data_IF_999233193470
#
_entry.id   IF_999233193470
#
_cell.length_a   1.000
_cell.length_b   1.000
_cell.length_c   1.000
_cell.angle_alpha   90.00
_cell.angle_beta   90.00
_cell.angle_gamma   90.00
#
_symmetry.space_group_name_H-M   'P 1'
#
loop_
_entity.id
_entity.type
_entity.pdbx_description
1 polymer ?
#
# COMPACT_ATOMS: atom_id res chain seq x y z
N UNK A 1 1.08 13.86 9.23
CA UNK A 1 0.32 12.24 9.02
C UNK A 1 -0.70 11.89 9.60
N UNK A 2 -1.64 12.26 8.43
CA UNK A 2 -3.26 11.82 9.10
C UNK A 2 -4.08 11.02 7.60
N UNK A 3 -3.35 11.28 6.49
CA UNK A 3 -4.08 10.39 5.51
C UNK A 3 -2.78 9.71 4.89
N UNK A 4 -2.96 8.13 5.21
CA UNK A 4 -1.60 7.23 4.56
C UNK A 4 -1.92 6.17 3.79
N UNK A 5 -1.16 6.44 2.81
CA UNK A 5 -1.02 5.23 1.85
C UNK A 5 0.42 4.19 2.19
N UNK A 6 -0.21 3.13 2.26
CA UNK A 6 1.04 1.73 2.45
C UNK A 6 0.62 0.64 1.02
N UNK A 7 2.15 0.97 0.16
CA UNK A 7 2.06 0.23 -1.02
C UNK A 7 3.22 -0.55 -0.93
N UNK A 8 3.27 -1.51 -2.25
CA UNK A 8 4.25 -2.30 -2.62
C UNK A 8 4.02 -3.80 -2.83
N UNK A 9 5.25 -4.59 -3.32
CA UNK A 9 4.63 -5.97 -3.85
C UNK A 9 3.94 -6.59 -2.94
N UNK A 10 3.02 -8.15 -3.23
CA UNK A 10 2.64 -8.80 -2.60
C UNK A 10 3.95 -9.56 -1.73
N UNK A 11 2.99 -10.26 -0.57
CA UNK A 11 4.01 -10.73 0.97
C UNK A 11 4.74 -9.71 1.40
N UNK A 12 4.98 -8.49 1.05
CA UNK A 12 5.54 -7.03 1.59
C UNK A 12 5.20 -7.48 3.08
N UNK A 13 3.94 -6.66 3.66
CA UNK A 13 3.82 -7.02 5.07
C UNK A 13 3.08 -6.02 5.31
N UNK A 14 2.52 -4.96 4.15
CA UNK A 14 2.03 -3.79 3.89
C UNK A 14 0.71 -3.87 5.40
N UNK A 15 0.01 -4.79 5.39
CA UNK A 15 -1.30 -5.16 6.24
C UNK A 15 -0.67 -5.16 7.56
N UNK A 16 0.17 -5.66 7.80
CA UNK A 16 0.68 -5.83 9.04
C UNK A 16 1.58 -4.50 9.56
N UNK A 17 1.95 -3.45 8.66
CA UNK A 17 2.41 -2.45 8.92
C UNK A 17 1.33 -1.04 8.94
N UNK A 18 0.56 -1.22 8.11
CA UNK A 18 -0.96 -0.78 8.52
C UNK A 18 -1.40 -0.92 9.74
N UNK A 19 -1.59 -1.94 10.47
CA UNK A 19 -2.30 -2.34 11.77
C UNK A 19 -1.28 -1.67 12.52
N UNK A 20 -0.20 -2.03 12.61
CA UNK A 20 0.67 -1.59 13.50
C UNK A 20 0.43 0.08 13.80
N UNK A 21 0.57 0.89 12.64
CA UNK A 21 0.70 2.34 12.40
C UNK A 21 -0.75 2.96 12.72
N UNK A 22 -2.07 2.15 12.06
CA UNK A 22 -3.26 2.22 13.34
C UNK A 22 -3.11 1.88 14.82
N UNK A 23 -2.63 0.90 15.30
CA UNK A 23 -2.24 1.13 16.82
C UNK A 23 -1.82 1.98 17.28
N UNK A 24 -0.63 2.61 16.77
CA UNK A 24 -0.12 3.60 17.43
C UNK A 24 -0.04 5.09 17.20
N UNK A 25 -1.14 5.29 15.78
CA UNK A 25 -1.69 6.56 15.52
C UNK A 25 -3.03 6.55 15.68
N UNK A 26 -3.55 5.48 16.20
CA UNK A 26 -5.26 5.89 16.54
C UNK A 26 -5.96 6.05 14.66
N UNK A 27 -5.62 5.98 13.71
CA UNK A 27 -5.96 5.94 12.75
C UNK A 27 -6.42 4.56 12.27
N UNK A 28 -7.75 5.24 11.61
CA UNK A 28 -8.87 4.06 10.99
C UNK A 28 -7.69 3.20 9.60
N UNK A 29 -7.66 1.70 9.88
CA UNK A 29 -7.31 1.31 8.73
C UNK A 29 -7.73 0.70 8.13
N UNK A 30 -8.11 1.19 6.18
CA UNK A 30 -8.99 0.37 5.17
C UNK A 30 -8.38 -0.52 4.33
N UNK A 31 -8.33 -1.57 4.33
CA UNK A 31 -7.92 -3.04 3.86
C UNK A 31 -8.63 -2.77 2.43
N UNK A 32 -7.73 -2.28 1.22
CA UNK A 32 -8.48 -2.48 0.15
C UNK A 32 -8.48 -3.22 -1.29
N UNK A 33 -7.98 -4.64 -0.36
CA UNK A 33 -8.14 -5.54 -0.64
C UNK A 33 -9.42 -6.14 -0.68
N UNK A 34 -9.62 -5.90 0.33
CA UNK A 34 -11.11 -6.90 1.27
C UNK A 34 -12.27 -6.30 0.23
N UNK A 35 -12.37 -4.63 0.05
CA UNK A 35 -13.51 -3.92 -0.25
C UNK A 35 -13.40 -3.98 -1.80
N UNK A 36 -12.83 -4.34 -2.53
CA UNK A 36 -12.35 -4.55 -4.21
C UNK A 36 -12.14 -5.62 -4.84
N UNK A 37 -12.23 -6.93 -3.92
CA UNK A 37 -12.61 -8.38 -4.47
C UNK A 37 -14.07 -8.58 -4.04
N UNK A 38 -15.11 -9.30 -5.03
CA UNK A 38 -16.35 -9.08 -5.07
C UNK A 38 -15.98 -11.31 -4.24
N UNK A 39 -17.28 -11.96 -3.90
CA UNK A 39 -17.69 -13.18 -3.84
C UNK A 39 -17.69 -13.76 -5.13
N UNK A 40 -16.77 -15.12 -5.37
CA UNK A 40 -16.69 -15.25 -6.85
C UNK A 40 -15.28 -15.29 -7.67
N UNK A 41 -14.10 -14.57 -7.12
CA UNK A 41 -12.86 -13.29 -6.86
C UNK A 41 -13.06 -12.44 -8.69
N UNK A 42 -14.64 -11.90 -8.20
CA UNK A 42 -14.97 -10.58 -9.48
C UNK A 42 -14.30 -9.39 -8.53
N UNK A 43 -14.00 -9.06 -10.17
CA UNK A 43 -12.96 -7.83 -9.90
C UNK A 43 -14.07 -6.64 -9.78
N UNK A 44 -13.83 -5.57 -9.00
CA UNK A 44 -15.15 -4.67 -8.65
C UNK A 44 -14.54 -3.89 -10.12
N UNK A 45 -15.71 -3.42 -10.74
CA UNK A 45 -15.80 -2.34 -12.05
C UNK A 45 -14.62 -0.90 -11.90
N UNK A 46 -14.51 -0.67 -12.45
CA UNK A 46 -13.16 0.16 -12.80
C UNK A 46 -13.77 1.77 -12.13
N UNK A 47 -15.22 2.65 -12.62
CA UNK A 47 -15.56 3.32 -12.66
C UNK A 47 -16.61 3.19 -10.89
N UNK A 48 -17.05 1.81 -10.89
CA UNK A 48 -17.32 2.01 -9.42
C UNK A 48 -16.35 1.52 -8.29
N UNK A 49 -15.15 1.28 -8.74
CA UNK A 49 -14.01 0.92 -7.82
C UNK A 49 -13.33 2.99 -7.73
N UNK A 50 -13.67 3.35 -8.57
CA UNK A 50 -13.07 4.99 -8.39
C UNK A 50 -13.58 5.52 -7.70
N UNK A 51 -15.34 5.35 -7.99
CA UNK A 51 -16.51 6.31 -6.93
C UNK A 51 -16.46 5.73 -5.34
N UNK A 52 -16.02 4.37 -4.65
CA UNK A 52 -15.57 3.65 -3.46
C UNK A 52 -14.24 4.98 -3.48
N UNK A 53 -13.63 4.04 -3.88
CA UNK A 53 -12.22 4.94 -3.23
C UNK A 53 -12.07 6.60 -3.32
N UNK A 54 -12.91 7.31 -3.52
CA UNK A 54 -13.34 9.00 -3.13
C UNK A 54 -13.74 8.90 -1.92
N UNK A 55 -14.72 7.92 -1.66
CA UNK A 55 -15.60 7.96 -0.77
C UNK A 55 -14.75 7.70 0.55
N UNK A 56 -13.70 6.80 0.43
CA UNK A 56 -12.87 6.41 1.45
C UNK A 56 -11.94 7.28 1.52
N UNK A 57 -11.79 8.10 0.31
CA UNK A 57 -10.68 9.17 0.62
C UNK A 57 -11.01 10.61 1.40
N UNK A 58 -12.32 10.81 1.33
CA UNK A 58 -13.08 12.12 1.52
C UNK A 58 -12.79 12.22 3.53
N UNK A 59 -12.70 11.41 4.25
CA UNK A 59 -12.51 11.51 5.86
C UNK A 59 -11.32 12.25 5.83
N UNK A 60 -11.19 12.95 7.05
CA UNK A 60 -9.93 13.65 7.45
C UNK A 60 -8.61 13.13 7.69
N UNK A 61 -8.84 11.34 8.01
CA UNK A 61 -7.91 10.79 8.39
C UNK A 61 -7.91 9.21 8.29
N UNK A 62 -6.88 8.43 8.18
CA UNK A 62 -7.09 7.29 7.36
C UNK A 62 -5.66 6.63 7.02
N UNK A 63 -5.69 5.12 6.76
CA UNK A 63 -4.98 4.42 6.56
C UNK A 63 -5.16 3.28 5.85
N UNK A 64 -4.82 3.56 4.49
CA UNK A 64 -4.99 2.49 3.34
C UNK A 64 -4.51 1.44 2.87
N UNK A 65 -4.33 0.67 3.07
CA UNK A 65 -3.44 -0.88 2.97
C UNK A 65 -3.69 -1.53 1.65
N UNK A 66 -3.13 -1.39 0.16
CA UNK A 66 -3.08 -1.98 -0.59
C UNK A 66 -2.58 -1.80 -1.64
N UNK A 67 -2.20 -2.35 -2.79
CA UNK A 67 -1.73 -2.30 -3.79
C UNK A 67 -2.60 -3.08 -5.16
N UNK A 68 -3.49 -2.69 -5.95
CA UNK A 68 -3.85 -3.41 -6.61
C UNK A 68 -3.15 -3.79 -8.08
N UNK A 69 -2.28 -3.34 -8.50
CA UNK A 69 -1.71 -3.53 -9.20
C UNK A 69 -2.20 -2.66 -10.60
N UNK A 70 -2.87 -3.32 -11.69
CA UNK A 70 -2.89 -2.17 -12.86
C UNK A 70 -4.53 -2.34 -12.81
N UNK A 71 -5.37 -2.94 -11.93
CA UNK A 71 -6.73 -2.25 -11.08
C UNK A 71 -6.87 -1.52 -10.59
N UNK A 72 -5.98 -0.73 -9.83
CA UNK A 72 -5.85 0.60 -9.49
C UNK A 72 -6.55 1.82 -9.54
N UNK A 73 -6.65 2.46 -8.97
CA UNK A 73 -6.69 4.21 -9.28
C UNK A 73 -6.62 4.90 -8.52
N UNK A 74 -4.79 4.25 -8.17
CA UNK A 74 -4.21 4.87 -7.04
C UNK A 74 -4.09 6.82 -7.32
N UNK A 75 -4.13 7.40 -8.40
CA UNK A 75 -4.39 8.50 -8.29
C UNK A 75 -5.21 9.31 -7.20
N UNK A 76 -6.68 8.65 -7.22
CA UNK A 76 -7.96 9.17 -6.41
C UNK A 76 -7.41 9.62 -5.01
N UNK A 77 -6.71 8.30 -4.19
CA UNK A 77 -5.86 8.29 -3.41
C UNK A 77 -4.59 8.99 -3.08
N UNK A 78 -3.61 9.16 -3.97
CA UNK A 78 -2.18 9.46 -3.94
C UNK A 78 -2.61 11.49 -3.59
N UNK A 79 -3.74 11.86 -4.48
CA UNK A 79 -3.44 12.84 -4.38
C UNK A 79 -4.55 13.63 -3.09
N UNK A 80 -4.80 12.74 -2.07
CA UNK A 80 -5.79 12.75 -0.40
C UNK A 80 -4.83 12.61 0.30
N UNK A 81 -3.69 12.15 -0.22
CA UNK A 81 -2.80 11.51 0.97
C UNK A 81 -1.70 12.60 1.49
N UNK A 82 -1.56 12.44 2.78
CA UNK A 82 -0.11 13.30 2.88
C UNK A 82 1.35 12.86 3.02
N UNK A 83 0.92 11.75 3.40
CA UNK A 83 2.05 9.86 3.61
C UNK A 83 1.78 8.70 2.45
N UNK A 84 3.12 8.81 2.48
CA UNK A 84 2.93 7.38 1.00
C UNK A 84 4.41 6.66 1.79
N UNK A 85 3.48 5.04 1.98
CA UNK A 85 4.68 4.06 2.68
C UNK A 85 4.76 3.14 1.64
N UNK A 86 6.33 3.10 0.83
CA UNK A 86 6.75 2.30 0.09
C UNK A 86 7.47 0.89 0.51
N UNK A 87 6.73 -0.36 0.41
CA UNK A 87 7.64 -1.03 0.81
C UNK A 87 8.45 -1.67 -0.39
N UNK A 88 9.50 -1.22 -1.00
CA UNK A 88 10.44 -1.86 -1.49
C UNK A 88 11.12 -2.94 -1.83
N UNK A 89 10.51 -3.86 -1.17
CA UNK A 89 11.77 -5.51 -1.03
C UNK A 89 11.52 -5.89 -2.22
N UNK A 90 12.84 -7.02 -1.93
CA UNK A 90 13.05 -7.35 -2.85
C UNK A 90 12.50 -8.90 -3.41
N UNK A 91 12.37 -9.29 -4.37
CA UNK A 91 11.18 -10.34 -5.46
C UNK A 91 11.37 -11.00 -4.42
N UNK A 92 12.46 -12.01 -3.96
CA UNK A 92 13.46 -12.52 -3.42
C UNK A 92 12.34 -13.07 -1.87
N UNK A 93 12.73 -12.05 -1.41
CA UNK A 93 11.74 -11.42 0.35
C UNK A 93 10.67 -11.71 0.18
N UNK A 94 10.06 -11.30 -1.11
CA UNK A 94 8.54 -11.35 -1.00
C UNK A 94 8.26 -12.85 -1.40
N UNK A 95 8.55 -13.73 -2.15
CA UNK A 95 8.67 -14.93 -2.79
C UNK A 95 9.01 -16.06 -1.49
N UNK A 96 9.60 -15.79 -0.79
CA UNK A 96 9.94 -16.65 0.48
C UNK A 96 8.76 -16.48 1.16
N UNK A 97 8.06 -15.32 1.45
CA UNK A 97 7.49 -15.07 2.60
C UNK A 97 5.91 -15.63 2.09
N UNK A 98 5.83 -15.62 1.32
CA UNK A 98 4.59 -16.03 0.27
C UNK A 98 4.70 -17.53 0.15
N UNK A 99 5.58 -17.89 0.11
CA UNK A 99 5.86 -19.65 -0.13
C UNK A 99 5.48 -20.08 1.48
N UNK A 100 5.67 -19.35 2.29
CA UNK A 100 5.55 -19.57 3.93
C UNK A 100 3.86 -20.03 4.62
N UNK A 101 2.90 -18.78 3.28
CA UNK A 101 1.60 -18.55 3.67
C UNK A 101 1.35 -20.06 3.32
N UNK A 102 1.51 -20.65 2.12
CA UNK A 102 1.08 -21.71 1.37
C UNK A 102 -0.40 -21.76 0.43
N UNK A 103 -0.59 -20.42 0.24
CA UNK A 103 -2.38 -20.56 -0.32
C UNK A 103 -2.10 -19.61 -1.56
N UNK A 104 -0.96 -19.46 -2.06
CA UNK A 104 -1.36 -18.33 -3.10
C UNK A 104 -1.21 -18.87 -5.00
N UNK A 105 -2.46 -18.27 -5.39
CA UNK A 105 -2.43 -18.63 -6.78
C UNK A 105 -1.62 -18.59 -7.91
N UNK A 106 -1.61 -19.07 -8.96
CA UNK A 106 -0.55 -19.18 -10.24
C UNK A 106 -0.10 -17.60 -10.50
N UNK A 107 -1.45 -16.59 -10.59
CA UNK A 107 -1.61 -15.18 -10.90
C UNK A 107 -0.50 -14.55 -9.35
N UNK A 108 -0.53 -14.92 -8.69
CA UNK A 108 -0.11 -13.64 -7.57
C UNK A 108 1.55 -14.18 -7.87
N UNK A 109 2.23 -15.05 -8.61
CA UNK A 109 3.48 -15.63 -8.25
C UNK A 109 3.95 -14.75 -9.72
N UNK A 110 3.23 -15.18 -11.11
CA UNK A 110 3.51 -13.83 -11.90
C UNK A 110 3.47 -12.75 -11.57
N UNK A 111 2.41 -11.88 -10.92
CA UNK A 111 2.77 -10.48 -10.47
C UNK A 111 3.05 -10.48 -9.66
N UNK A 112 3.99 -11.06 -8.49
CA UNK A 112 4.84 -11.01 -8.23
C UNK A 112 6.29 -10.93 -8.52
N UNK A 113 7.08 -11.61 -9.51
CA UNK A 113 8.01 -11.81 -9.81
C UNK A 113 8.31 -10.96 -10.93
N UNK A 114 6.69 -10.47 -11.93
CA UNK A 114 6.77 -9.29 -12.70
C UNK A 114 6.80 -7.83 -12.17
N UNK A 115 6.56 -7.55 -10.93
CA UNK A 115 5.93 -6.32 -9.92
C UNK A 115 7.20 -5.57 -10.32
N UNK A 116 8.47 -5.82 -10.12
CA UNK A 116 9.50 -5.05 -10.18
C UNK A 116 9.71 -4.18 -11.76
N UNK A 117 9.61 -5.14 -12.91
CA UNK A 117 9.59 -4.40 -14.30
C UNK A 117 7.97 -3.75 -14.52
N UNK A 118 6.82 -4.04 -14.58
CA UNK A 118 5.53 -3.61 -14.21
C UNK A 118 4.91 -2.65 -13.17
N UNK A 119 4.79 -2.92 -12.35
CA UNK A 119 4.29 -2.43 -11.63
C UNK A 119 4.90 -0.82 -10.87
N UNK A 120 5.92 -1.77 -9.99
CA UNK A 120 7.05 -0.39 -9.63
C UNK A 120 7.21 0.62 -10.89
N UNK A 121 7.72 0.81 -11.79
CA UNK A 121 7.60 1.69 -12.26
C UNK A 121 6.58 3.06 -12.53
N UNK A 122 5.19 2.03 -12.88
CA UNK A 122 4.10 2.74 -12.49
C UNK A 122 3.66 3.42 -11.54
N UNK A 123 3.86 2.78 -10.16
CA UNK A 123 4.07 2.82 -8.74
C UNK A 123 4.65 4.09 -8.99
N UNK A 124 5.65 4.38 -9.06
CA UNK A 124 6.36 5.51 -9.25
C UNK A 124 6.38 7.03 -9.85
N UNK A 125 5.57 6.66 -11.73
CA UNK A 125 5.06 7.71 -12.28
C UNK A 125 3.88 8.42 -11.75
N UNK A 126 3.04 7.70 -10.95
CA UNK A 126 1.65 7.94 -10.71
C UNK A 126 1.70 8.72 -9.39
N UNK A 127 3.21 8.12 -8.48
CA UNK A 127 3.82 8.96 -7.27
C UNK A 127 3.99 10.29 -7.69
N UNK A 128 4.95 10.51 -8.78
CA UNK A 128 5.32 11.39 -9.18
C UNK A 128 4.50 12.85 -9.96
N UNK A 129 3.59 11.62 -10.43
CA UNK A 129 2.65 12.73 -10.97
C UNK A 129 1.36 13.19 -10.25
N UNK A 130 1.11 12.61 -8.65
CA UNK A 130 -0.47 13.12 -8.20
C UNK A 130 0.13 13.20 -6.75
N UNK A 131 1.27 12.84 -6.20
CA UNK A 131 2.00 13.03 -4.73
C UNK A 131 1.55 13.89 -3.91
N UNK A 132 1.67 15.58 -5.22
CA UNK A 132 1.88 16.49 -4.08
C UNK A 132 3.20 16.97 -3.09
N UNK A 133 2.86 17.57 -1.82
CA UNK A 133 3.78 17.31 -0.95
C UNK A 133 3.33 16.29 -0.12
N UNK A 134 3.04 15.32 -0.47
CA UNK A 134 2.92 14.27 0.63
C UNK A 134 4.25 13.63 0.97
N UNK A 135 4.43 13.56 2.10
CA UNK A 135 5.75 12.69 2.67
C UNK A 135 6.40 11.44 2.52
N UNK A 136 7.15 10.94 1.19
CA UNK A 136 7.86 9.71 0.31
C UNK A 136 8.15 8.61 1.72
N UNK A 137 7.76 7.64 2.00
CA UNK A 137 9.14 6.84 3.08
C UNK A 137 9.07 5.83 1.93
N UNK A 138 10.41 5.50 1.33
CA UNK A 138 10.62 4.25 0.55
C UNK A 138 11.23 3.11 2.04
N UNK A 139 10.95 2.18 1.88
CA UNK A 139 11.37 1.13 3.16
C UNK A 139 11.72 -0.16 2.35
N UNK A 140 13.34 -0.37 2.09
CA UNK A 140 13.43 -1.17 1.24
C UNK A 140 13.95 -2.80 2.07
N UNK A 141 13.70 -2.38 3.90
CA UNK A 141 14.39 -3.51 4.21
C UNK A 141 13.49 -3.51 5.29
N UNK A 142 13.43 -4.62 6.26
CA UNK A 142 12.72 -4.83 7.58
C UNK A 142 13.31 -3.92 8.83
N UNK A 143 14.50 -3.70 8.44
CA UNK A 143 14.98 -2.91 9.39
C UNK A 143 14.80 -1.41 9.30
N UNK A 144 14.67 -0.75 7.90
CA UNK A 144 13.85 0.32 7.69
C UNK A 144 12.41 0.61 8.45
N UNK A 145 11.49 -0.57 7.98
CA UNK A 145 10.34 -0.52 8.79
C UNK A 145 10.07 -0.48 9.59
N UNK A 146 11.40 -1.12 10.81
CA UNK A 146 11.31 -1.00 12.49
C UNK A 146 11.70 0.54 12.67
N UNK A 147 12.84 1.25 12.18
CA UNK A 147 12.94 2.28 12.20
C UNK A 147 11.93 3.52 12.26
N UNK A 148 11.45 3.01 10.95
CA UNK A 148 9.93 4.07 10.76
C UNK A 148 8.73 3.86 11.91
N UNK A 149 8.42 2.97 12.39
CA UNK A 149 7.82 2.46 13.49
C UNK A 149 8.34 3.23 14.64
N UNK A 150 9.55 2.82 14.85
CA UNK A 150 10.06 3.60 16.24
C UNK A 150 9.60 5.38 15.80
N UNK A 151 10.37 5.57 14.34
CA UNK A 151 10.01 7.38 14.55
C UNK A 151 8.17 8.07 14.74
N UNK A 152 7.67 7.03 14.13
CA UNK A 152 6.34 7.27 14.16
C UNK A 152 5.71 7.17 16.00
N UNK A 153 6.61 6.27 16.44
CA UNK A 153 5.76 5.90 17.89
C UNK A 153 6.37 6.82 18.64
N UNK A 154 7.52 8.07 18.43
CA UNK A 154 7.99 8.88 19.04
C UNK A 154 7.50 10.32 18.58
N UNK A 155 6.49 10.38 17.80
CA UNK A 155 5.79 11.18 17.48
C UNK A 155 6.58 12.57 16.54
N UNK A 156 8.12 11.56 15.86
CA UNK A 156 8.73 12.97 15.31
C UNK A 156 8.66 11.72 13.43
N UNK A 157 8.08 11.61 12.52
CA UNK A 157 8.04 11.10 11.32
C UNK A 157 8.23 12.40 10.41
N UNK A 158 9.48 13.38 10.28
CA UNK A 158 10.02 13.73 9.93
C UNK A 158 10.17 13.09 8.22
N UNK A 159 9.73 13.51 7.17
CA UNK A 159 10.14 12.79 5.79
C UNK A 159 11.66 13.02 5.26
N UNK A 160 12.36 12.42 4.65
CA UNK A 160 14.14 12.46 4.10
C UNK A 160 13.78 13.95 3.33
#
# INVERSE_FOLDING_TARGET
MKRVIVVGPGAAGKSALAVRLGQITGLPVIELDKLFWRPGPAATPREEWTAIQRRLAAPESWIMDGDLGPHDVLDVRLQAADTIVFLDFSPFRCAWRAIRRSRERAGFWVWLLTYRRRSRPLLWQAIAAHAGDAGLYVLPTPRAVRRFVAEVASGAPDPP
#
